data_IF_907195271947
#
_entry.id   IF_907195271947
#
_cell.length_a   1.000
_cell.length_b   1.000
_cell.length_c   1.000
_cell.angle_alpha   90.00
_cell.angle_beta   90.00
_cell.angle_gamma   90.00
#
_symmetry.space_group_name_H-M   'P 1'
#
loop_
_entity.id
_entity.type
_entity.pdbx_description
1 polymer ?
#
# COMPACT_ATOMS: atom_id res chain seq x y z
N UNK A 1 -10.84 -20.82 0.40
CA UNK A 1 -11.76 -19.87 1.12
C UNK A 1 -12.93 -20.09 0.93
N UNK A 2 -13.62 -20.27 -0.32
CA UNK A 2 -15.41 -20.36 0.03
C UNK A 2 -15.54 -21.34 1.03
N UNK A 3 -15.49 -22.19 1.33
CA UNK A 3 -15.46 -23.50 2.09
C UNK A 3 -15.66 -22.96 3.22
N UNK A 4 -14.38 -22.73 3.96
CA UNK A 4 -13.92 -22.18 5.23
C UNK A 4 -15.14 -20.54 5.32
N UNK A 5 -15.60 -19.89 4.68
CA UNK A 5 -16.20 -18.62 4.57
C UNK A 5 -18.15 -19.21 5.06
N UNK A 6 -18.39 -20.49 4.06
CA UNK A 6 -19.46 -21.24 4.69
C UNK A 6 -19.76 -21.52 5.66
N UNK A 7 -18.82 -22.11 6.13
CA UNK A 7 -18.71 -23.21 7.50
C UNK A 7 -18.80 -22.18 8.83
N UNK A 8 -17.93 -20.97 8.53
CA UNK A 8 -18.49 -19.68 9.42
C UNK A 8 -19.78 -19.25 9.48
N UNK A 9 -20.23 -19.21 8.42
CA UNK A 9 -21.91 -18.33 8.20
C UNK A 9 -22.38 -19.42 9.02
N UNK A 10 -22.72 -20.57 9.08
CA UNK A 10 -23.33 -21.88 9.42
C UNK A 10 -23.23 -21.62 11.21
N UNK A 11 -22.00 -21.50 11.42
CA UNK A 11 -21.94 -21.02 12.95
C UNK A 11 -22.63 -19.69 13.76
N UNK A 12 -22.98 -18.59 12.44
CA UNK A 12 -23.21 -17.78 13.23
C UNK A 12 -24.70 -17.26 13.05
N UNK A 13 -25.17 -18.26 13.08
CA UNK A 13 -26.24 -18.19 12.49
C UNK A 13 -27.64 -17.79 13.33
N UNK A 14 -27.28 -17.57 14.28
CA UNK A 14 -27.96 -16.55 15.91
C UNK A 14 -27.84 -15.46 15.48
N UNK A 15 -26.88 -14.60 14.22
CA UNK A 15 -26.96 -13.33 14.00
C UNK A 15 -27.73 -13.05 12.93
N UNK A 16 -28.25 -11.53 13.12
CA UNK A 16 -29.66 -11.22 11.94
C UNK A 16 -28.99 -10.48 10.96
N UNK A 17 -27.74 -9.65 10.76
CA UNK A 17 -27.46 -8.82 10.42
C UNK A 17 -25.48 -8.83 10.15
N UNK A 18 -25.11 -8.85 9.31
CA UNK A 18 -23.35 -8.73 8.68
C UNK A 18 -22.90 -7.54 8.18
N UNK A 19 -22.29 -6.67 9.16
CA UNK A 19 -21.60 -6.18 8.33
C UNK A 19 -20.66 -6.09 7.12
N UNK A 20 -20.45 -5.37 6.10
CA UNK A 20 -19.53 -5.88 5.15
C UNK A 20 -18.68 -4.78 4.20
N UNK A 21 -17.80 -4.15 3.77
CA UNK A 21 -17.51 -3.45 3.02
C UNK A 21 -17.79 -3.56 1.11
N UNK A 22 -19.14 -3.08 1.19
CA UNK A 22 -19.72 -3.42 -0.26
C UNK A 22 -18.96 -3.14 -1.23
N UNK A 23 -18.12 -2.01 -0.72
CA UNK A 23 -17.36 -1.97 -2.31
C UNK A 23 -15.98 -2.37 -2.63
N UNK A 24 -15.70 -3.52 -1.50
CA UNK A 24 -14.09 -4.18 -1.35
C UNK A 24 -15.01 -5.82 -1.67
N UNK A 25 -15.92 -6.38 -0.80
CA UNK A 25 -16.36 -7.54 -1.02
C UNK A 25 -16.36 -8.31 -2.35
N UNK A 26 -16.04 -9.16 -2.58
CA UNK A 26 -16.14 -9.72 -4.16
C UNK A 26 -17.69 -10.22 -4.14
N UNK A 27 -18.41 -10.05 -4.95
CA UNK A 27 -20.12 -10.35 -5.09
C UNK A 27 -20.27 -11.86 -4.80
N UNK A 28 -19.64 -12.74 -4.99
CA UNK A 28 -19.86 -14.01 -4.66
C UNK A 28 -19.51 -13.88 -3.40
N UNK A 29 -19.11 -13.60 -2.25
CA UNK A 29 -19.45 -13.58 -0.73
C UNK A 29 -20.07 -13.32 -0.56
N UNK A 30 -20.58 -12.30 -1.30
CA UNK A 30 -21.80 -11.50 -0.41
C UNK A 30 -23.17 -12.73 -0.91
N UNK A 31 -23.37 -12.91 -2.19
CA UNK A 31 -24.28 -13.92 -2.37
C UNK A 31 -24.36 -14.76 -1.39
N UNK A 32 -23.38 -15.22 -1.30
CA UNK A 32 -23.18 -16.39 0.08
C UNK A 32 -24.00 -15.82 1.56
N UNK A 33 -23.72 -14.75 1.64
CA UNK A 33 -24.32 -14.65 2.76
C UNK A 33 -25.71 -14.36 2.93
N UNK A 34 -26.23 -13.23 1.93
CA UNK A 34 -27.66 -13.49 1.97
C UNK A 34 -28.54 -14.51 1.70
N UNK A 35 -27.73 -15.74 0.74
CA UNK A 35 -28.21 -17.27 0.99
C UNK A 35 -28.39 -17.82 1.91
N UNK A 36 -27.56 -17.59 2.86
CA UNK A 36 -27.74 -18.12 4.33
C UNK A 36 -28.72 -16.53 5.41
N UNK A 37 -29.45 -16.54 4.47
CA UNK A 37 -30.62 -15.52 5.02
C UNK A 37 -30.12 -14.17 6.28
N UNK A 38 -29.09 -13.95 5.98
CA UNK A 38 -28.48 -13.00 6.92
C UNK A 38 -29.08 -11.44 5.76
N UNK A 39 -29.20 -10.81 6.70
CA UNK A 39 -28.87 -9.16 6.36
C UNK A 39 -27.65 -8.81 5.88
N UNK A 40 -27.76 -7.86 5.13
CA UNK A 40 -26.36 -7.13 4.99
C UNK A 40 -26.61 -5.31 5.12
N UNK A 41 -25.62 -5.08 6.07
CA UNK A 41 -25.27 -3.73 6.05
C UNK A 41 -23.92 -3.54 5.45
N UNK A 42 -24.14 -2.19 4.21
CA UNK A 42 -22.64 -1.23 4.25
C UNK A 42 -22.32 -0.79 5.91
N UNK A 43 -20.90 -0.98 5.89
CA UNK A 43 -20.03 -0.55 7.38
C UNK A 43 -18.51 0.25 6.43
N UNK A 44 -18.66 0.26 5.32
CA UNK A 44 -17.39 1.18 4.56
C UNK A 44 -17.49 2.04 4.99
N UNK A 45 -18.00 3.29 4.95
CA UNK A 45 -18.38 4.73 5.24
C UNK A 45 -17.57 5.06 6.04
N UNK A 46 -18.31 4.43 8.16
CA UNK A 46 -18.16 4.30 9.17
C UNK A 46 -16.49 4.02 9.70
N UNK A 47 -16.02 3.09 8.79
CA UNK A 47 -15.02 2.93 8.84
C UNK A 47 -13.88 3.42 8.61
N UNK A 48 -13.76 4.30 7.11
CA UNK A 48 -13.25 5.14 6.38
C UNK A 48 -13.33 6.47 7.92
N UNK A 49 -14.72 6.72 8.12
CA UNK A 49 -14.41 8.32 8.96
C UNK A 49 -13.52 7.54 10.46
N UNK A 50 -13.79 6.82 10.74
CA UNK A 50 -13.12 6.00 12.03
C UNK A 50 -11.25 6.12 11.57
N UNK A 51 -11.23 5.53 10.78
CA UNK A 51 -9.78 5.05 9.83
C UNK A 51 -9.27 7.13 10.01
N UNK A 52 -9.98 8.28 9.35
CA UNK A 52 -9.29 9.47 8.98
C UNK A 52 -8.55 10.22 10.51
N UNK A 53 -9.09 9.84 11.35
CA UNK A 53 -8.65 10.38 12.59
C UNK A 53 -7.58 9.50 13.00
N UNK A 54 -6.14 9.43 13.34
CA UNK A 54 -5.23 8.66 14.05
C UNK A 54 -4.84 8.55 15.30
N UNK A 55 -4.60 7.91 16.18
CA UNK A 55 -4.10 7.70 17.36
C UNK A 55 -2.38 8.19 17.00
N UNK A 56 -1.88 8.60 18.43
CA UNK A 56 -0.90 9.01 18.75
C UNK A 56 0.47 8.11 18.00
N UNK A 57 0.63 6.79 18.35
CA UNK A 57 1.14 5.81 17.99
C UNK A 57 0.97 5.56 16.33
N UNK A 58 0.35 5.55 15.88
CA UNK A 58 0.12 5.60 14.03
C UNK A 58 0.85 7.27 14.09
N UNK A 59 0.00 7.85 14.15
CA UNK A 59 0.65 9.30 13.91
C UNK A 59 2.07 9.42 14.09
N UNK A 60 3.06 8.37 15.53
CA UNK A 60 4.41 8.56 15.86
C UNK A 60 4.96 7.64 14.58
N UNK A 61 4.57 6.22 14.17
CA UNK A 61 4.94 5.33 13.02
C UNK A 61 4.98 6.05 11.85
N UNK A 62 3.96 6.78 11.45
CA UNK A 62 4.00 7.70 10.02
C UNK A 62 5.00 8.70 10.13
N UNK A 63 5.18 9.59 11.24
CA UNK A 63 6.58 10.12 11.07
C UNK A 63 8.01 9.64 11.18
N UNK A 64 7.83 8.37 11.88
CA UNK A 64 9.08 7.44 11.54
C UNK A 64 9.24 7.30 10.05
N UNK A 65 8.10 6.36 9.18
CA UNK A 65 8.01 6.07 8.21
C UNK A 65 8.39 7.73 7.62
N UNK A 66 8.14 8.71 7.52
CA UNK A 66 8.50 9.90 6.63
C UNK A 66 10.48 9.78 7.18
N UNK A 67 10.29 9.74 8.01
CA UNK A 67 11.93 10.45 8.58
C UNK A 67 13.08 9.05 7.93
N UNK A 68 12.51 7.83 7.75
CA UNK A 68 13.26 6.82 6.77
C UNK A 68 12.81 6.84 5.44
N UNK A 69 11.99 7.57 4.92
CA UNK A 69 11.48 7.76 3.36
C UNK A 69 12.35 8.75 2.58
N UNK A 70 12.44 9.90 3.67
CA UNK A 70 13.26 11.08 3.53
C UNK A 70 15.02 10.52 3.11
N UNK A 71 15.20 9.57 4.23
CA UNK A 71 16.35 9.13 4.14
C UNK A 71 17.07 7.91 3.00
N UNK A 72 15.88 7.46 2.17
CA UNK A 72 15.71 6.71 0.63
C UNK A 72 15.85 7.52 -0.17
N UNK A 73 15.22 8.47 -0.29
CA UNK A 73 15.10 9.50 -1.03
C UNK A 73 16.40 10.64 -0.87
N UNK A 74 17.02 10.90 -0.02
CA UNK A 74 18.51 11.52 0.15
C UNK A 74 19.41 10.20 -0.39
N UNK A 75 19.42 9.18 -0.51
CA UNK A 75 20.55 8.12 -1.33
C UNK A 75 20.12 7.92 -2.51
N UNK A 76 19.02 7.75 -2.99
CA UNK A 76 18.76 7.95 -4.88
C UNK A 76 19.05 9.13 -5.26
N UNK A 77 19.10 10.63 -4.38
CA UNK A 77 19.44 11.92 -4.99
C UNK A 77 20.89 12.02 -5.08
N UNK A 78 21.58 11.62 -4.20
CA UNK A 78 23.12 11.66 -4.22
C UNK A 78 24.22 10.40 -4.72
N UNK A 79 23.39 9.57 -5.19
CA UNK A 79 24.21 8.69 -6.21
C UNK A 79 23.26 8.93 -7.81
N UNK A 80 21.90 9.34 -8.45
CA UNK A 80 21.54 9.82 -9.04
C UNK A 80 22.69 10.85 -10.12
N UNK A 81 22.96 10.22 -11.41
CA UNK A 81 23.73 11.03 -12.36
C UNK A 81 23.50 10.60 -13.42
N UNK A 82 23.59 10.82 -14.66
CA UNK A 82 23.23 11.17 -16.09
C UNK A 82 23.87 9.73 -16.82
N UNK A 83 23.27 8.76 -17.53
CA UNK A 83 23.47 7.35 -18.04
C UNK A 83 22.75 6.09 -16.99
N UNK A 84 22.48 6.36 -15.60
CA UNK A 84 21.75 5.72 -14.99
C UNK A 84 20.37 5.45 -15.47
N UNK A 85 19.60 4.24 -15.41
CA UNK A 85 18.38 4.32 -15.48
C UNK A 85 17.57 4.31 -14.19
N UNK A 86 16.18 4.41 -14.74
CA UNK A 86 15.17 5.02 -13.74
C UNK A 86 15.56 3.87 -12.65
N UNK A 87 15.21 2.50 -12.68
CA UNK A 87 15.46 1.62 -12.10
C UNK A 87 16.82 1.53 -11.14
N UNK A 88 17.89 1.94 -12.00
CA UNK A 88 18.86 2.07 -11.07
C UNK A 88 19.06 2.93 -10.16
N UNK A 89 18.49 4.59 -10.18
CA UNK A 89 18.14 5.22 -8.97
C UNK A 89 16.96 4.76 -7.97
N UNK A 90 16.28 4.06 -8.76
CA UNK A 90 15.51 3.54 -7.57
C UNK A 90 16.05 2.64 -6.30
N UNK A 91 16.81 1.56 -7.06
CA UNK A 91 17.76 0.67 -6.62
C UNK A 91 18.70 1.39 -5.29
N UNK A 92 18.99 2.23 -5.35
CA UNK A 92 19.49 2.87 -4.25
C UNK A 92 18.73 3.48 -2.83
N UNK A 93 17.62 3.72 -3.08
CA UNK A 93 16.81 3.96 -2.12
C UNK A 93 16.17 2.89 -1.78
N UNK A 94 16.01 2.20 -2.32
CA UNK A 94 15.83 1.01 -2.07
C UNK A 94 16.46 -0.13 -1.15
N UNK A 95 17.65 -0.07 -1.59
CA UNK A 95 18.56 -0.89 -0.87
C UNK A 95 18.87 -0.29 0.37
N UNK A 96 18.45 1.06 0.84
CA UNK A 96 18.74 1.72 2.46
C UNK A 96 17.36 1.25 2.91
N UNK A 97 16.55 1.30 2.54
CA UNK A 97 14.84 1.05 3.16
C UNK A 97 15.16 -0.67 3.52
N UNK A 98 15.70 -1.80 2.05
CA UNK A 98 15.71 -2.88 3.03
C UNK A 98 16.94 -2.87 4.04
N UNK A 99 18.32 -2.49 4.06
CA UNK A 99 18.78 -2.45 4.99
C UNK A 99 18.54 -1.54 6.63
N UNK A 100 18.43 -0.71 6.41
CA UNK A 100 17.40 0.01 7.22
C UNK A 100 16.28 -0.78 8.07
N UNK A 101 15.11 -1.28 7.41
CA UNK A 101 14.27 -2.14 7.95
C UNK A 101 14.47 -3.51 8.51
N UNK A 102 15.25 -4.19 7.76
CA UNK A 102 15.37 -5.60 8.30
C UNK A 102 16.24 -5.32 9.67
N UNK A 103 17.08 -4.57 9.57
CA UNK A 103 18.09 -4.25 11.06
C UNK A 103 17.20 -3.26 12.12
N UNK A 104 16.03 -2.63 11.69
CA UNK A 104 15.75 -2.08 13.09
C UNK A 104 14.18 -2.32 13.33
N UNK A 105 13.51 -2.76 12.40
CA UNK A 105 11.93 -3.56 12.39
C UNK A 105 11.61 -4.81 13.03
N UNK A 106 12.02 -5.47 13.82
CA UNK A 106 11.59 -7.04 13.91
C UNK A 106 10.03 -7.11 13.36
N UNK A 107 10.35 -8.59 12.77
CA UNK A 107 8.20 -8.67 12.61
C UNK A 107 7.10 -7.53 11.87
N UNK A 108 7.88 -6.71 11.04
CA UNK A 108 7.56 -5.89 10.22
C UNK A 108 6.98 -6.55 9.45
N UNK A 109 5.79 -6.36 8.68
CA UNK A 109 5.67 -6.00 7.20
C UNK A 109 5.74 -5.33 6.43
N UNK A 110 6.98 -5.47 5.53
CA UNK A 110 7.57 -3.80 4.61
C UNK A 110 6.80 -4.50 2.98
N UNK A 111 6.39 -3.42 2.81
CA UNK A 111 5.51 -3.00 1.59
C UNK A 111 6.05 -1.13 1.15
N UNK A 112 6.50 -0.96 -0.26
CA UNK A 112 6.79 -0.28 -1.00
C UNK A 112 6.56 -0.25 -2.30
N UNK A 113 6.56 0.92 -2.73
CA UNK A 113 6.81 1.22 -4.59
C UNK A 113 7.46 2.16 -4.32
N UNK A 114 8.37 2.66 -5.93
CA UNK A 114 9.29 4.10 -5.97
C UNK A 114 8.59 3.95 -7.87
N UNK A 115 8.43 4.93 -8.23
CA UNK A 115 8.82 5.78 -9.42
C UNK A 115 9.33 7.03 -9.68
N UNK A 116 10.54 7.01 -9.95
CA UNK A 116 11.22 7.58 -10.70
C UNK A 116 11.32 8.40 -12.32
N UNK A 117 10.06 8.45 -12.53
CA UNK A 117 9.88 9.09 -13.82
C UNK A 117 10.75 10.07 -14.61
N UNK A 118 11.41 10.13 -15.41
CA UNK A 118 12.27 11.11 -15.74
C UNK A 118 12.15 11.61 -17.16
N UNK A 119 12.40 12.82 -17.27
CA UNK A 119 12.24 13.54 -18.47
C UNK A 119 10.68 14.10 -19.12
N UNK A 120 11.00 15.01 -19.55
CA UNK A 120 9.22 15.60 -20.05
C UNK A 120 8.29 14.90 -20.05
N UNK A 121 8.54 13.78 -21.04
CA UNK A 121 7.06 12.74 -21.11
C UNK A 121 6.81 11.84 -20.35
N UNK A 122 7.83 11.88 -18.94
CA UNK A 122 7.53 10.32 -18.49
C UNK A 122 7.41 12.07 -16.79
N UNK A 123 7.82 12.26 -16.39
CA UNK A 123 7.89 13.33 -15.27
C UNK A 123 6.26 13.52 -15.22
N UNK A 124 5.82 13.99 -16.27
CA UNK A 124 4.22 14.17 -16.57
C UNK A 124 3.08 13.28 -16.41
N UNK A 125 3.56 11.83 -16.09
CA UNK A 125 2.72 10.95 -15.88
C UNK A 125 2.99 10.99 -14.45
N UNK A 126 1.83 10.88 -13.66
CA UNK A 126 2.21 10.84 -11.96
C UNK A 126 2.00 9.54 -11.42
N UNK A 127 1.50 8.76 -12.35
CA UNK A 127 1.02 6.74 -11.73
C UNK A 127 1.90 6.45 -12.94
N UNK A 128 3.19 6.76 -12.73
CA UNK A 128 4.02 5.14 -13.67
C UNK A 128 5.37 4.87 -13.09
N UNK A 129 5.65 3.19 -13.43
CA UNK A 129 6.56 2.60 -13.07
C UNK A 129 7.91 3.53 -13.36
N UNK A 130 9.51 3.01 -12.78
CA UNK A 130 10.42 3.54 -13.42
C UNK A 130 10.86 2.38 -14.22
N UNK A 131 11.24 2.39 -15.55
CA UNK A 131 12.04 1.51 -16.41
C UNK A 131 13.77 1.70 -17.08
N UNK A 132 13.69 0.87 -17.91
CA UNK A 132 15.60 1.10 -18.32
C UNK A 132 15.72 2.57 -19.03
N UNK A 133 15.06 3.43 -19.07
CA UNK A 133 15.05 4.39 -19.49
C UNK A 133 16.28 4.91 -18.77
N UNK A 134 17.29 5.79 -19.71
CA UNK A 134 18.81 6.41 -18.80
C UNK A 134 18.31 7.77 -18.70
N UNK A 135 18.13 7.97 -17.59
CA UNK A 135 18.23 9.64 -17.01
C UNK A 135 19.37 10.22 -18.01
N UNK A 136 18.75 11.62 -18.30
CA UNK A 136 20.11 12.66 -19.36
C UNK A 136 20.15 13.64 -18.31
N UNK A 137 21.22 14.59 -18.91
CA UNK A 137 21.53 15.67 -18.02
C UNK A 137 20.38 16.65 -18.36
N UNK A 138 19.55 17.66 -17.42
CA UNK A 138 18.67 18.32 -17.65
C UNK A 138 17.14 17.72 -17.25
N UNK A 139 16.98 16.20 -17.74
CA UNK A 139 15.80 15.64 -17.42
C UNK A 139 15.31 16.31 -15.98
N UNK A 140 14.25 16.10 -16.14
CA UNK A 140 13.38 16.33 -14.18
C UNK A 140 12.54 15.32 -13.98
#
# INVERSE_FOLDING_TARGET
YQTVFNDLLEKYQNVSTIGIETGFLPTQFYLDIVSHNFKVKDIGQALVEQRTYKYEDEQQAIRESGEIVSQAVAQTIEHAKAGLTEMDIDNFGNSYLFDTISQNYPDAEFGFFVMSPSGIKRSTMPHTFSNTKQIQQGDV
#
